data_IF_872154951085
#
_entry.id   IF_872154951085
#
_cell.length_a   1.000
_cell.length_b   1.000
_cell.length_c   1.000
_cell.angle_alpha   90.00
_cell.angle_beta   90.00
_cell.angle_gamma   90.00
#
_symmetry.space_group_name_H-M   'P 1'
#
loop_
_entity.id
_entity.type
_entity.pdbx_description
1 polymer ?
#
# COMPACT_ATOMS: atom_id res chain seq x y z
N UNK A 1 -10.20 10.23 -11.43
CA UNK A 1 -10.89 9.94 -9.84
C UNK A 1 -9.43 10.97 -9.55
N UNK A 2 -10.13 11.75 -8.58
CA UNK A 2 -8.94 12.93 -7.55
C UNK A 2 -8.81 11.60 -6.57
N UNK A 3 -8.03 11.52 -5.84
CA UNK A 3 -7.48 10.91 -4.86
C UNK A 3 -6.94 11.96 -3.91
N UNK A 4 -7.73 12.41 -2.69
CA UNK A 4 -7.22 13.47 -1.33
C UNK A 4 -5.77 13.09 -1.04
N UNK A 5 -4.96 14.27 -0.36
CA UNK A 5 -3.23 13.55 -0.26
C UNK A 5 -3.38 14.69 1.07
N UNK A 6 -4.47 14.97 1.51
CA UNK A 6 -4.11 15.47 3.02
C UNK A 6 -3.79 14.20 4.04
N UNK A 7 -2.88 14.25 5.34
CA UNK A 7 -2.19 13.39 6.05
C UNK A 7 -3.68 12.84 6.87
N UNK A 8 -3.99 11.55 7.00
CA UNK A 8 -5.11 11.46 8.01
C UNK A 8 -5.04 11.85 9.29
N UNK A 9 -5.78 12.38 9.68
CA UNK A 9 -6.60 13.09 10.88
C UNK A 9 -7.74 12.50 11.16
N UNK A 10 -8.22 13.38 12.73
CA UNK A 10 -9.09 13.47 13.59
C UNK A 10 -10.13 14.31 12.04
N UNK A 11 -9.40 15.87 11.88
CA UNK A 11 -10.15 16.84 10.99
C UNK A 11 -10.52 16.03 9.64
N UNK A 12 -10.32 15.39 9.48
CA UNK A 12 -10.47 14.66 7.54
C UNK A 12 -11.16 13.18 8.12
N UNK A 13 -10.99 12.80 9.07
CA UNK A 13 -12.18 11.33 9.33
C UNK A 13 -11.11 9.96 8.80
N UNK A 14 -9.54 10.69 9.07
CA UNK A 14 -8.45 9.65 8.88
C UNK A 14 -8.04 9.30 7.69
N UNK A 15 -9.15 9.90 6.31
CA UNK A 15 -9.45 9.87 5.19
C UNK A 15 -10.32 8.15 4.93
N UNK A 16 -11.61 8.21 5.49
CA UNK A 16 -12.51 6.91 5.67
C UNK A 16 -12.64 6.63 4.09
N UNK A 17 -13.06 7.48 3.53
CA UNK A 17 -13.12 6.53 1.50
C UNK A 17 -12.08 6.24 1.31
N UNK A 18 -11.22 6.29 1.48
CA UNK A 18 -9.59 5.78 1.02
C UNK A 18 -9.29 4.28 1.73
N UNK A 19 -10.15 4.68 3.10
CA UNK A 19 -9.07 3.06 3.98
C UNK A 19 -10.74 2.84 3.57
N UNK A 20 -11.51 2.94 3.03
CA UNK A 20 -12.67 1.76 2.55
C UNK A 20 -12.97 1.08 1.61
N UNK A 21 -11.81 2.31 0.54
CA UNK A 21 -11.19 1.82 -0.94
C UNK A 21 -10.54 0.75 -0.95
N UNK A 22 -9.81 0.39 -0.18
CA UNK A 22 -8.63 -0.51 0.35
C UNK A 22 -8.60 -1.81 0.95
N UNK A 23 -9.51 -1.31 1.70
CA UNK A 23 -10.08 -2.39 2.90
C UNK A 23 -11.01 -3.32 1.73
N UNK A 24 -12.16 -2.89 1.15
CA UNK A 24 -12.88 -3.13 1.00
C UNK A 24 -12.41 -4.11 -0.47
N UNK A 25 -11.42 -3.45 -1.23
CA UNK A 25 -11.15 -3.93 -2.74
C UNK A 25 -10.12 -5.35 -1.65
N UNK A 26 -9.63 -4.92 -0.99
CA UNK A 26 -8.82 -6.28 -0.65
C UNK A 26 -9.84 -7.67 0.00
N UNK A 27 -10.92 -7.03 0.90
CA UNK A 27 -11.66 -8.11 0.88
C UNK A 27 -12.47 -8.60 0.41
N UNK A 28 -12.91 -8.01 -0.82
CA UNK A 28 -13.70 -8.71 -2.69
C UNK A 28 -12.61 -9.63 -2.96
N UNK A 29 -11.27 -9.25 -3.12
CA UNK A 29 -10.08 -10.21 -3.75
C UNK A 29 -9.64 -11.46 -2.89
N UNK A 30 -9.44 -10.75 -2.06
CA UNK A 30 -8.26 -11.93 -1.71
C UNK A 30 -9.43 -12.69 0.09
N UNK A 31 -10.54 -12.59 0.02
CA UNK A 31 -11.85 -13.31 1.00
C UNK A 31 -11.52 -13.35 2.56
N UNK A 32 -10.36 -11.95 2.86
CA UNK A 32 -10.00 -12.12 3.77
C UNK A 32 -10.08 -10.68 4.80
N UNK A 33 -10.16 -9.82 5.61
CA UNK A 33 -9.80 -8.69 5.92
C UNK A 33 -8.74 -8.76 5.75
N UNK A 34 -8.52 -6.81 5.76
CA UNK A 34 -7.06 -6.34 6.18
C UNK A 34 -6.63 -6.40 7.00
N UNK A 35 -7.67 -5.57 7.71
CA UNK A 35 -7.00 -5.38 9.55
C UNK A 35 -8.18 -6.84 10.16
N UNK A 36 -6.97 -7.28 11.06
CA UNK A 36 -7.66 -8.40 12.18
C UNK A 36 -8.56 -7.69 13.04
N UNK A 37 -9.75 -8.61 13.26
CA UNK A 37 -10.81 -7.46 14.30
C UNK A 37 -10.53 -6.92 15.09
N UNK A 38 -11.15 -5.81 15.48
CA UNK A 38 -10.92 -4.68 16.27
C UNK A 38 -12.91 -4.67 16.75
N UNK A 39 -12.65 -5.07 18.28
CA UNK A 39 -13.98 -4.65 18.35
C UNK A 39 -14.82 -3.31 17.97
N UNK A 40 -16.05 -3.25 18.75
CA UNK A 40 -16.75 -2.11 18.06
C UNK A 40 -16.49 -0.63 18.26
N UNK A 41 -16.00 -0.37 18.76
CA UNK A 41 -14.85 1.27 18.97
C UNK A 41 -13.98 1.44 18.08
N UNK A 42 -13.56 0.78 17.01
CA UNK A 42 -12.60 2.05 16.20
C UNK A 42 -12.69 1.67 14.45
N UNK A 43 -13.30 3.42 14.09
CA UNK A 43 -12.91 3.89 12.69
C UNK A 43 -12.15 3.00 11.88
N UNK A 44 -12.51 2.70 11.07
CA UNK A 44 -11.78 1.60 10.54
C UNK A 44 -10.41 2.59 9.37
N UNK A 45 -10.75 3.54 9.21
CA UNK A 45 -9.83 4.71 8.62
C UNK A 45 -8.97 5.09 9.94
N UNK A 46 -8.53 5.31 11.05
CA UNK A 46 -7.98 5.56 12.15
C UNK A 46 -7.48 4.13 12.59
N UNK A 47 -7.53 3.18 12.16
CA UNK A 47 -7.04 1.42 12.36
C UNK A 47 -6.32 1.39 11.02
N UNK A 48 -6.71 1.45 9.91
CA UNK A 48 -5.96 1.37 8.98
C UNK A 48 -4.47 2.58 9.06
N UNK A 49 -4.68 3.47 9.36
CA UNK A 49 -3.57 4.59 9.45
C UNK A 49 -2.19 4.07 10.72
N UNK A 50 -2.69 3.73 11.92
CA UNK A 50 -2.06 3.24 12.62
C UNK A 50 -2.17 1.50 12.68
N UNK A 51 -2.09 0.85 11.45
CA UNK A 51 -1.67 -0.70 12.01
C UNK A 51 -0.29 -0.93 11.96
N UNK A 52 -0.27 -1.76 12.44
CA UNK A 52 1.51 -1.98 13.13
C UNK A 52 2.06 -3.15 12.01
N UNK A 53 1.94 -2.80 10.77
CA UNK A 53 1.97 -2.65 9.46
C UNK A 53 1.95 -1.86 8.18
N UNK A 54 3.00 -2.16 7.31
CA UNK A 54 2.57 -1.29 6.34
C UNK A 54 1.96 -1.51 5.32
N UNK A 55 1.13 0.09 5.15
CA UNK A 55 -0.33 -0.13 3.95
C UNK A 55 0.49 0.88 3.05
N UNK A 56 0.25 0.89 1.92
CA UNK A 56 0.64 1.74 0.75
C UNK A 56 -0.03 1.63 -0.18
N UNK A 57 -1.07 2.88 -0.48
CA UNK A 57 -1.83 3.12 -2.12
C UNK A 57 -1.47 4.10 -2.93
N UNK A 58 -1.42 3.58 -4.40
CA UNK A 58 -1.22 4.48 -5.65
C UNK A 58 -2.15 4.58 -6.89
N UNK A 59 -2.08 5.83 -7.15
CA UNK A 59 -3.36 5.94 -8.08
C UNK A 59 -2.96 4.87 -9.38
N UNK A 60 -3.37 5.31 -10.76
CA UNK A 60 -3.21 4.49 -11.98
C UNK A 60 -3.06 5.22 -13.16
N UNK A 61 -2.34 6.19 -12.54
CA UNK A 61 -1.40 7.15 -13.67
C UNK A 61 -0.48 6.34 -14.29
N UNK A 62 -0.05 7.04 -15.33
CA UNK A 62 1.24 6.30 -16.29
C UNK A 62 2.81 6.03 -15.49
N UNK A 63 2.52 7.07 -14.14
CA UNK A 63 3.70 6.99 -13.40
C UNK A 63 3.18 6.94 -12.17
N UNK A 64 2.44 5.70 -11.90
CA UNK A 64 1.72 5.70 -10.37
C UNK A 64 2.51 6.94 -9.68
N UNK A 65 1.76 7.43 -8.39
CA UNK A 65 1.89 8.46 -7.42
C UNK A 65 0.97 7.75 -6.04
N UNK A 66 1.75 7.89 -5.25
CA UNK A 66 1.35 7.17 -3.83
C UNK A 66 0.23 8.23 -3.46
N UNK A 67 -0.66 8.11 -2.94
CA UNK A 67 -1.99 8.99 -2.28
C UNK A 67 -2.34 8.66 -1.00
N UNK A 68 -2.10 7.74 -0.48
CA UNK A 68 -1.56 6.57 0.94
C UNK A 68 -0.48 6.53 1.27
N UNK A 69 -0.41 6.85 2.74
CA UNK A 69 0.76 6.23 3.30
C UNK A 69 0.55 5.78 4.62
N UNK A 70 0.42 4.62 5.51
CA UNK A 70 0.14 4.24 7.29
C UNK A 70 1.34 4.99 7.57
N UNK A 71 1.16 5.21 9.24
CA UNK A 71 2.61 5.68 9.78
C UNK A 71 3.61 4.62 9.60
N UNK A 72 3.36 3.19 10.00
CA UNK A 72 4.64 1.92 9.86
C UNK A 72 5.28 2.31 8.42
N UNK A 73 4.25 3.28 7.16
CA UNK A 73 5.04 2.81 6.05
C UNK A 73 6.14 4.30 6.11
N UNK A 74 5.26 5.58 6.70
CA UNK A 74 6.04 6.67 6.77
C UNK A 74 7.31 6.75 7.39
N UNK A 75 7.41 5.66 8.72
CA UNK A 75 8.50 5.46 9.05
C UNK A 75 9.20 4.40 9.05
N UNK A 76 8.90 3.33 8.48
CA UNK A 76 9.90 2.44 7.52
C UNK A 76 10.61 2.64 6.68
N UNK A 77 9.78 4.16 5.59
CA UNK A 77 10.66 4.75 4.32
C UNK A 77 11.54 5.97 4.91
N UNK A 78 11.13 6.55 5.99
CA UNK A 78 11.80 7.30 6.84
C UNK A 78 11.66 8.55 5.79
N UNK A 79 9.92 8.98 5.13
CA UNK A 79 9.99 9.90 4.42
C UNK A 79 8.45 10.41 5.48
N UNK A 80 8.22 11.83 5.66
CA UNK A 80 6.81 12.50 5.82
C UNK A 80 5.56 12.22 4.80
N UNK A 81 4.46 12.02 5.93
CA UNK A 81 3.24 12.04 4.86
C UNK A 81 3.60 13.01 3.24
N UNK A 82 4.17 14.03 3.38
CA UNK A 82 3.90 14.84 2.10
C UNK A 82 4.81 14.36 1.09
N UNK A 83 6.22 13.94 1.39
CA UNK A 83 7.00 13.44 1.10
C UNK A 83 6.20 11.97 0.06
N UNK A 84 5.90 10.94 1.16
CA UNK A 84 4.54 9.59 0.66
C UNK A 84 4.35 10.15 -0.54
N UNK A 85 3.48 10.91 -0.49
CA UNK A 85 2.48 10.94 -1.69
C UNK A 85 2.85 12.11 -2.29
N UNK A 86 4.16 12.04 -2.62
CA UNK A 86 4.44 12.46 -4.05
C UNK A 86 5.48 11.45 -4.95
N UNK A 87 6.09 10.43 -4.26
CA UNK A 87 6.82 9.74 -4.41
C UNK A 87 5.87 8.57 -5.48
N UNK A 88 6.59 8.67 -6.80
CA UNK A 88 6.27 7.93 -7.49
C UNK A 88 6.65 6.68 -7.27
N UNK A 89 5.60 5.38 -7.46
CA UNK A 89 5.43 4.41 -6.94
C UNK A 89 7.35 3.75 -7.53
N UNK A 90 7.68 3.42 -8.11
CA UNK A 90 8.76 2.97 -8.79
C UNK A 90 10.02 3.40 -8.25
N UNK A 91 10.00 4.56 -7.74
CA UNK A 91 11.38 5.38 -6.57
C UNK A 91 11.51 4.43 -5.36
N UNK A 92 10.48 3.98 -5.01
CA UNK A 92 10.59 2.81 -3.49
C UNK A 92 11.13 1.86 -3.80
N UNK A 93 11.08 1.15 -4.98
CA UNK A 93 11.22 -0.19 -4.81
C UNK A 93 13.04 -0.28 -5.82
N UNK A 94 13.86 -1.40 -5.33
CA UNK A 94 15.03 -1.29 -6.44
C UNK A 94 14.38 -1.79 -8.10
N UNK A 95 14.96 -1.82 -8.71
CA UNK A 95 14.69 -2.76 -10.31
C UNK A 95 13.97 -4.08 -9.96
N UNK A 96 13.52 -4.31 -10.06
CA UNK A 96 13.31 -5.98 -9.86
C UNK A 96 14.11 -6.51 -11.18
N UNK A 97 14.17 -7.80 -10.91
CA UNK A 97 14.85 -8.52 -11.86
C UNK A 97 13.68 -8.86 -12.90
N UNK A 98 14.15 -8.76 -14.11
CA UNK A 98 12.75 -8.53 -15.39
C UNK A 98 11.94 -10.02 -15.39
N UNK A 99 12.62 -11.09 -14.74
CA UNK A 99 11.42 -12.03 -14.59
C UNK A 99 10.75 -11.99 -13.30
N UNK A 100 11.06 -11.21 -12.13
CA UNK A 100 10.18 -11.08 -11.07
C UNK A 100 9.00 -10.42 -11.22
N UNK A 101 9.79 -9.18 -11.83
CA UNK A 101 8.33 -8.39 -12.59
C UNK A 101 7.34 -8.52 -13.42
N UNK A 102 7.93 -10.01 -14.29
CA UNK A 102 6.83 -10.36 -15.30
C UNK A 102 6.20 -11.52 -14.58
N UNK A 103 6.50 -12.11 -13.18
CA UNK A 103 5.87 -13.23 -12.70
C UNK A 103 4.84 -12.32 -11.79
N UNK A 104 4.87 -11.18 -11.13
CA UNK A 104 4.50 -9.96 -10.62
C UNK A 104 3.11 -9.92 -11.73
N UNK A 105 3.76 -8.93 -12.80
CA UNK A 105 2.56 -8.19 -13.68
C UNK A 105 1.55 -9.23 -14.08
N UNK A 106 2.04 -10.61 -14.44
CA UNK A 106 1.07 -11.94 -14.90
C UNK A 106 -0.15 -12.41 -14.30
N UNK A 107 0.73 -12.43 -12.30
CA UNK A 107 -0.60 -12.83 -11.14
C UNK A 107 -1.36 -11.74 -11.20
N UNK A 108 -0.92 -10.44 -10.94
CA UNK A 108 -1.63 -9.55 -11.06
C UNK A 108 -2.99 -9.20 -11.94
N UNK A 109 -2.40 -9.56 -13.70
CA UNK A 109 -2.83 -9.54 -14.53
C UNK A 109 -3.93 -10.64 -14.36
N UNK A 110 -4.29 -11.39 -14.07
CA UNK A 110 -4.76 -12.87 -13.99
C UNK A 110 -6.14 -12.40 -12.27
N UNK A 111 -5.55 -12.13 -11.46
CA UNK A 111 -6.43 -12.51 -10.06
C UNK A 111 -6.29 -11.18 -9.88
N UNK A 112 -6.30 -9.88 -10.46
CA UNK A 112 -6.32 -8.33 -9.45
C UNK A 112 -5.70 -8.51 -8.34
N UNK A 113 -4.50 -9.81 -7.80
CA UNK A 113 -3.18 -9.02 -6.59
C UNK A 113 -2.50 -10.49 -6.67
N UNK A 114 -1.61 -10.51 -5.89
CA UNK A 114 -0.67 -11.06 -5.65
C UNK A 114 -0.50 -10.83 -4.04
N UNK A 115 -0.54 -12.20 -3.38
CA UNK A 115 -0.24 -12.00 -2.11
C UNK A 115 1.42 -12.73 -1.08
N UNK A 116 2.29 -13.50 -2.12
CA UNK A 116 3.97 -13.67 -2.30
C UNK A 116 4.99 -13.00 -2.42
N UNK A 117 4.89 -11.54 -2.65
CA UNK A 117 5.35 -10.72 -3.35
C UNK A 117 6.81 -10.02 -2.20
N UNK A 118 7.74 -10.32 -3.11
CA UNK A 118 9.12 -10.66 -2.59
C UNK A 118 9.96 -9.59 -2.54
N UNK A 119 10.88 -8.29 -2.57
CA UNK A 119 11.74 -7.25 -2.87
C UNK A 119 12.57 -6.36 -2.22
N UNK A 120 13.32 -5.70 -2.74
CA UNK A 120 13.98 -5.17 -1.60
C UNK A 120 13.44 -3.52 -1.85
N UNK A 121 13.60 -2.25 -1.28
CA UNK A 121 12.91 -1.41 -1.00
C UNK A 121 13.98 -0.34 -0.75
N UNK A 122 13.99 0.95 -0.76
CA UNK A 122 15.01 1.76 -0.02
C UNK A 122 14.25 3.16 0.72
N UNK A 123 14.62 3.67 1.94
CA UNK A 123 14.21 4.47 2.36
C UNK A 123 14.77 5.70 1.97
N UNK A 124 14.15 6.91 2.53
CA UNK A 124 15.13 8.25 1.80
C UNK A 124 16.26 8.43 2.20
N UNK A 125 17.23 7.68 3.19
CA UNK A 125 18.23 7.91 3.43
C UNK A 125 19.27 7.28 3.14
N UNK A 126 18.42 6.04 1.66
CA UNK A 126 19.45 5.25 1.36
C UNK A 126 19.57 3.31 2.03
N UNK A 127 19.28 3.43 3.12
CA UNK A 127 18.72 2.48 3.95
C UNK A 127 18.34 1.30 2.73
N UNK A 128 18.55 0.17 2.75
CA UNK A 128 17.90 -1.20 2.00
C UNK A 128 17.01 -1.79 2.82
N UNK A 129 16.18 -2.74 2.46
CA UNK A 129 15.41 -3.56 3.36
C UNK A 129 14.92 -4.30 2.24
N UNK A 130 14.61 -5.67 2.48
CA UNK A 130 13.97 -6.52 1.91
C UNK A 130 12.61 -6.86 2.52
N UNK A 131 11.37 -6.68 1.53
CA UNK A 131 10.22 -7.26 2.28
C UNK A 131 10.22 -8.83 1.83
N UNK A 132 8.93 -9.30 2.46
CA UNK A 132 8.55 -10.66 2.45
C UNK A 132 6.64 -11.08 2.50
N UNK A 133 6.38 -11.98 1.68
CA UNK A 133 5.11 -12.30 1.92
C UNK A 133 4.41 -10.87 2.01
N UNK A 134 4.51 -9.58 0.73
CA UNK A 134 4.04 -8.66 0.60
C UNK A 134 2.69 -8.96 -0.33
N UNK A 135 1.49 -8.08 -0.26
CA UNK A 135 0.14 -8.32 -0.76
C UNK A 135 0.03 -7.02 -1.37
N UNK A 136 -0.22 -7.52 -2.81
CA UNK A 136 -0.75 -6.15 -3.74
C UNK A 136 -1.46 -6.52 -4.51
N UNK A 137 -2.93 -5.42 -4.54
CA UNK A 137 -3.81 -5.90 -5.13
C UNK A 137 -4.48 -4.41 -5.46
N UNK A 138 -5.79 -4.58 -6.82
CA UNK A 138 -6.47 -3.87 -7.36
C UNK A 138 -7.25 -2.70 -6.44
N UNK A 139 -7.22 -1.64 -6.41
CA UNK A 139 -8.08 -0.91 -6.05
C UNK A 139 -9.57 -0.96 -6.86
N UNK A 140 -10.56 -1.11 -6.89
CA UNK A 140 -11.72 -1.40 -7.48
C UNK A 140 -12.59 -0.09 -6.92
N UNK A 141 -13.09 0.88 -7.39
CA UNK A 141 -14.33 1.55 -8.07
C UNK A 141 -15.35 1.55 -9.04
N UNK A 142 -16.44 0.81 -8.37
CA UNK A 142 -17.49 0.75 -9.09
C UNK A 142 -17.43 -0.12 -10.53
N UNK A 143 -16.36 -1.11 -9.69
CA UNK A 143 -16.46 -2.34 -11.21
C UNK A 143 -14.53 -1.89 -12.24
N UNK A 144 -13.92 -1.01 -11.83
CA UNK A 144 -13.05 -0.14 -12.52
C UNK A 144 -11.92 -0.36 -11.28
N UNK A 145 -10.53 -0.26 -12.10
CA UNK A 145 -9.23 -0.79 -11.45
C UNK A 145 -9.05 1.06 -11.12
N UNK A 146 -8.62 1.65 -10.30
CA UNK A 146 -8.70 3.29 -10.38
C UNK A 146 -7.23 2.67 -8.81
N UNK A 147 -6.53 1.95 -9.28
CA UNK A 147 -5.22 2.25 -8.48
C UNK A 147 -4.83 0.96 -8.33
N UNK A 148 -4.17 0.72 -7.11
CA UNK A 148 -2.97 -0.38 -6.10
C UNK A 148 -2.64 0.30 -4.97
N UNK A 149 -3.13 -0.74 -3.84
CA UNK A 149 -2.24 -1.04 -2.73
C UNK A 149 -1.41 -2.01 -2.60
N UNK A 150 -0.95 -2.39 -1.21
CA UNK A 150 0.42 -2.85 -1.13
C UNK A 150 0.52 -2.68 0.26
N UNK A 151 0.71 -4.13 0.95
CA UNK A 151 0.11 -4.30 2.37
C UNK A 151 1.90 -5.60 2.74
N UNK A 152 2.27 -5.21 3.88
CA UNK A 152 3.41 -6.42 4.42
C UNK A 152 3.99 -6.04 6.08
N UNK A 153 3.90 -6.87 6.43
CA UNK A 153 4.65 -7.12 7.66
C UNK A 153 5.92 -7.44 8.22
N UNK A 154 6.65 -7.83 7.28
CA UNK A 154 7.85 -8.74 7.68
C UNK A 154 8.77 -7.85 6.43
N UNK A 155 9.71 -7.67 7.44
CA UNK A 155 11.33 -7.11 6.42
C UNK A 155 12.21 -7.49 7.01
N UNK A 156 13.56 -7.33 6.44
CA UNK A 156 14.70 -7.45 6.53
C UNK A 156 15.74 -6.40 6.57
N UNK A 157 16.27 -5.86 7.28
CA UNK A 157 17.37 -4.61 6.79
C UNK A 157 18.50 -5.02 6.55
N UNK A 158 18.80 -4.86 5.09
CA UNK A 158 20.22 -4.90 4.59
C UNK A 158 21.27 -4.48 4.13
N UNK A 159 22.34 -4.91 5.08
CA UNK A 159 23.88 -4.21 5.24
C UNK A 159 24.07 -3.60 3.90
#
# INVERSE_FOLDING_TARGET
MEFDRGEPDEGNGFQAAHAELIASSHLRLLRRPLLPDGGDDGDTARRLYHAPFVILAHDAAPDPVFFYANLAAQELFEMSWQEMVRLPSRQSAEPLAREERQRLLARVARQDYIDDYAGVRIASSGRRFRIAGATVWNLIDAGRTVGQAAAFGDWIALA
#
